data_IF_087880013569
#
_entry.id   IF_087880013569
#
_cell.length_a   1.000
_cell.length_b   1.000
_cell.length_c   1.000
_cell.angle_alpha   90.00
_cell.angle_beta   90.00
_cell.angle_gamma   90.00
#
_symmetry.space_group_name_H-M   'P 1'
#
loop_
_entity.id
_entity.type
_entity.pdbx_description
1 polymer ?
#
# COMPACT_ATOMS: atom_id res chain seq x y z
N UNK A 1 1.07 8.75 7.87
CA UNK A 1 0.60 8.03 8.88
C UNK A 1 1.69 7.02 9.65
N UNK A 2 2.88 6.57 9.52
CA UNK A 2 3.72 6.09 9.76
C UNK A 2 4.04 6.66 11.30
N UNK A 3 4.38 7.70 11.19
CA UNK A 3 4.78 8.40 12.38
C UNK A 3 3.60 8.21 13.69
N UNK A 4 2.46 8.35 13.38
CA UNK A 4 1.31 8.54 14.20
C UNK A 4 1.18 7.06 14.60
N UNK A 5 1.15 5.95 13.97
CA UNK A 5 1.05 4.84 14.32
C UNK A 5 2.75 3.95 15.26
N UNK A 6 3.61 4.81 14.84
CA UNK A 6 4.40 4.58 15.75
C UNK A 6 4.48 5.13 17.34
N UNK A 7 4.25 6.38 17.33
CA UNK A 7 3.84 6.89 18.77
C UNK A 7 2.72 6.24 19.65
N UNK A 8 2.03 5.31 18.84
CA UNK A 8 0.90 4.84 19.38
C UNK A 8 1.55 3.07 19.83
N UNK A 9 2.79 3.18 19.01
CA UNK A 9 3.49 1.86 19.64
C UNK A 9 3.10 0.73 18.51
N UNK A 10 2.46 0.82 17.32
CA UNK A 10 2.30 0.24 16.04
C UNK A 10 3.54 0.30 15.48
N UNK A 11 3.71 -1.10 15.00
CA UNK A 11 4.77 -1.08 13.71
C UNK A 11 4.16 -0.23 12.26
N UNK A 12 4.90 0.51 11.69
CA UNK A 12 4.59 1.33 10.74
C UNK A 12 5.54 1.31 9.33
N UNK A 13 5.27 0.80 8.62
CA UNK A 13 6.06 0.63 6.88
C UNK A 13 5.20 1.27 5.81
N UNK A 14 6.34 2.64 5.14
CA UNK A 14 5.78 2.90 4.34
C UNK A 14 6.15 2.08 2.67
N UNK A 15 4.80 1.67 2.00
CA UNK A 15 5.26 1.26 0.44
C UNK A 15 4.67 2.26 -0.34
N UNK A 16 5.59 2.61 -1.23
CA UNK A 16 5.79 3.43 -2.51
C UNK A 16 5.94 2.42 -4.13
N UNK A 17 6.10 1.41 -3.93
CA UNK A 17 6.25 0.22 -4.96
C UNK A 17 5.22 -0.59 -4.89
N UNK A 18 4.45 -1.57 -5.97
CA UNK A 18 3.40 -2.19 -5.87
C UNK A 18 4.15 -3.73 -5.27
N UNK A 19 5.64 -4.17 -5.79
CA UNK A 19 6.44 -4.82 -5.00
C UNK A 19 7.41 -4.91 -3.88
N UNK A 20 6.90 -3.75 -3.21
CA UNK A 20 7.22 -3.54 -2.30
C UNK A 20 5.92 -4.23 -0.83
N UNK A 21 4.86 -3.97 -1.51
CA UNK A 21 3.50 -4.62 -0.68
C UNK A 21 3.56 -5.94 -0.22
N UNK A 22 3.73 -6.75 -0.99
CA UNK A 22 3.82 -8.33 -0.47
C UNK A 22 4.68 -8.79 0.69
N UNK A 23 6.23 -8.47 0.60
CA UNK A 23 7.15 -8.19 1.74
C UNK A 23 6.36 -7.29 3.14
N UNK A 24 5.90 -6.12 2.89
CA UNK A 24 5.81 -5.44 3.92
C UNK A 24 4.78 -5.94 4.87
N UNK A 25 3.76 -6.77 3.64
CA UNK A 25 2.74 -7.41 4.20
C UNK A 25 2.94 -8.81 5.12
N UNK A 26 3.77 -9.47 4.29
CA UNK A 26 4.46 -10.65 5.47
C UNK A 26 5.00 -10.20 6.72
N UNK A 27 5.88 -8.64 6.56
CA UNK A 27 6.45 -8.22 7.91
C UNK A 27 5.50 -8.04 8.79
N UNK A 28 4.54 -7.69 8.46
CA UNK A 28 2.98 -7.19 9.39
C UNK A 28 2.44 -8.02 9.99
N UNK A 29 1.99 -9.09 9.11
CA UNK A 29 1.56 -10.66 9.53
C UNK A 29 2.76 -10.94 10.45
N UNK A 30 4.07 -10.88 10.85
CA UNK A 30 4.45 -11.63 11.30
C UNK A 30 4.89 -10.83 12.78
N UNK A 31 4.27 -9.41 13.03
CA UNK A 31 4.35 -8.62 14.28
C UNK A 31 3.62 -9.14 15.08
N UNK A 32 4.27 -8.64 16.42
CA UNK A 32 4.17 -9.13 17.43
C UNK A 32 3.04 -7.88 18.25
N UNK A 33 3.03 -6.64 17.18
CA UNK A 33 1.98 -5.49 17.84
C UNK A 33 1.26 -5.00 16.93
N UNK A 34 0.16 -4.14 16.65
CA UNK A 34 -0.01 -3.58 15.60
C UNK A 34 0.53 -3.28 14.37
N UNK A 35 0.12 -3.45 13.40
CA UNK A 35 0.90 -3.32 12.45
C UNK A 35 0.55 -2.05 11.46
N UNK A 36 0.78 -1.14 10.65
CA UNK A 36 0.06 -0.15 9.58
C UNK A 36 1.28 -0.28 8.74
N UNK A 37 0.51 -0.72 7.18
CA UNK A 37 1.22 -0.54 6.42
C UNK A 37 0.18 0.90 5.44
N UNK A 38 1.19 2.09 5.22
CA UNK A 38 0.59 3.43 4.31
C UNK A 38 1.34 2.68 3.19
N UNK A 39 0.25 3.21 2.10
CA UNK A 39 0.42 2.64 0.73
C UNK A 39 0.34 4.04 -0.31
N UNK A 40 1.43 4.50 -0.48
CA UNK A 40 1.68 5.57 -1.34
C UNK A 40 1.16 5.50 -2.81
N UNK A 41 -0.11 5.71 -3.34
CA UNK A 41 -0.36 6.17 -4.40
C UNK A 41 -0.91 7.10 -4.75
N UNK A 42 -0.22 7.24 -6.19
CA UNK A 42 -0.17 8.38 -7.05
C UNK A 42 -2.05 8.78 -7.25
N UNK A 43 -2.30 10.63 -6.62
CA UNK A 43 -4.02 10.55 -6.82
C UNK A 43 -4.10 10.59 -8.34
N UNK A 44 -3.32 10.47 -8.79
CA UNK A 44 -4.34 10.23 -10.60
C UNK A 44 -4.87 8.63 -10.97
N UNK A 45 -4.03 8.31 -10.04
CA UNK A 45 -4.72 6.44 -10.26
C UNK A 45 -5.94 6.39 -9.86
N UNK A 46 -6.22 7.41 -9.08
CA UNK A 46 -7.51 7.29 -8.45
C UNK A 46 -8.62 8.19 -8.95
N UNK A 47 -8.70 8.35 -10.18
CA UNK A 47 -9.36 8.63 -11.21
C UNK A 47 -10.58 7.46 -11.73
N UNK A 48 -11.91 7.41 -11.24
CA UNK A 48 -12.61 6.85 -11.52
C UNK A 48 -13.18 6.01 -13.38
N UNK A 49 -12.23 6.69 -14.31
CA UNK A 49 -12.57 7.07 -15.57
C UNK A 49 -11.11 5.69 -15.76
N UNK A 50 -10.64 5.15 -15.27
CA UNK A 50 -10.09 3.82 -15.77
C UNK A 50 -10.92 2.66 -15.58
N UNK A 51 -11.61 2.10 -17.05
CA UNK A 51 -12.81 1.12 -16.43
C UNK A 51 -11.68 -0.32 -16.96
N UNK A 52 -11.86 -1.42 -16.14
CA UNK A 52 -11.15 -2.96 -16.82
C UNK A 52 -11.47 -2.61 -18.46
N UNK A 53 -11.80 -2.45 -19.21
CA UNK A 53 -12.07 -2.30 -20.12
C UNK A 53 -10.54 -1.79 -21.01
N UNK A 54 -10.43 -0.34 -20.55
CA UNK A 54 -9.08 0.37 -20.80
C UNK A 54 -8.28 -0.45 -19.98
N UNK A 55 -8.08 -0.72 -19.04
CA UNK A 55 -6.99 -2.02 -18.80
C UNK A 55 -6.38 -3.20 -19.62
N UNK A 56 -7.44 -3.11 -20.38
CA UNK A 56 -7.54 -4.66 -21.28
C UNK A 56 -7.38 -4.49 -22.65
N UNK A 57 -7.30 -3.22 -23.03
CA UNK A 57 -6.83 -2.88 -24.23
C UNK A 57 -5.02 -2.24 -23.73
N UNK A 58 -4.65 -2.41 -22.98
CA UNK A 58 -3.18 -1.63 -22.84
C UNK A 58 -2.25 -3.12 -22.72
N UNK A 59 -3.09 -3.97 -22.74
CA UNK A 59 -2.28 -5.48 -22.54
C UNK A 59 -2.22 -6.19 -24.15
N UNK A 60 -2.50 -5.76 -25.46
CA UNK A 60 -2.37 -5.92 -26.59
C UNK A 60 -1.69 -5.62 -27.34
#
# INVERSE_FOLDING_TARGET
FCKLAEAYGAQAELVTTTEEFAPAFGRAMSASRPALIEVLLDRDLLTPTITIKSLRDRSG
#
